data_IF_376124583187
#
_entry.id   IF_376124583187
#
_cell.length_a   1.000
_cell.length_b   1.000
_cell.length_c   1.000
_cell.angle_alpha   90.00
_cell.angle_beta   90.00
_cell.angle_gamma   90.00
#
_symmetry.space_group_name_H-M   'P 1'
#
loop_
_entity.id
_entity.type
_entity.pdbx_description
1 polymer ?
#
# COMPACT_ATOMS: atom_id res chain seq x y z
N UNK A 1 7.04 -3.28 -21.02
CA UNK A 1 6.47 -3.35 -22.01
C UNK A 1 4.86 -2.59 -21.53
N UNK A 2 5.06 -1.49 -21.35
CA UNK A 2 3.70 -0.05 -21.83
C UNK A 2 2.72 -0.30 -22.46
N UNK A 3 1.58 -1.30 -22.33
CA UNK A 3 0.85 -1.57 -22.71
C UNK A 3 -0.28 -0.12 -22.69
N UNK A 4 -0.10 0.19 -24.24
CA UNK A 4 -1.12 1.28 -24.35
C UNK A 4 -2.22 1.06 -23.93
N UNK A 5 -3.44 1.11 -23.13
CA UNK A 5 -4.59 0.93 -23.26
C UNK A 5 -5.32 2.22 -23.43
N UNK A 6 -6.65 2.82 -24.01
CA UNK A 6 -7.47 3.33 -24.24
C UNK A 6 -7.43 4.24 -23.24
N UNK A 7 -7.78 5.45 -23.71
CA UNK A 7 -7.79 6.84 -22.49
C UNK A 7 -9.07 6.80 -21.77
N UNK A 8 -10.00 6.13 -21.76
CA UNK A 8 -11.05 5.64 -20.90
C UNK A 8 -10.46 4.42 -20.15
N UNK A 9 -9.41 3.49 -19.92
CA UNK A 9 -9.17 2.37 -19.29
C UNK A 9 -7.98 2.88 -18.07
N UNK A 10 -7.23 3.86 -18.90
CA UNK A 10 -6.49 4.17 -17.92
C UNK A 10 -6.90 5.13 -16.95
N UNK A 11 -7.88 5.64 -16.94
CA UNK A 11 -8.73 6.40 -16.07
C UNK A 11 -9.36 4.98 -14.94
N UNK A 12 -10.02 4.41 -15.94
CA UNK A 12 -10.29 3.27 -14.66
C UNK A 12 -9.33 1.66 -13.93
N UNK A 13 -8.16 1.87 -14.40
CA UNK A 13 -6.65 1.42 -13.91
C UNK A 13 -6.58 1.17 -12.54
N UNK A 14 -6.26 2.64 -12.24
CA UNK A 14 -6.50 2.62 -10.31
C UNK A 14 -7.73 2.10 -9.59
N UNK A 15 -8.92 2.05 -10.07
CA UNK A 15 -10.29 1.89 -9.22
C UNK A 15 -9.94 0.17 -9.81
N UNK A 16 -10.19 -0.06 -10.77
CA UNK A 16 -9.99 -1.82 -11.18
C UNK A 16 -8.64 -1.83 -10.32
N UNK A 17 -7.84 -1.69 -9.96
CA UNK A 17 -6.38 -1.97 -9.26
C UNK A 17 -6.60 -2.04 -7.58
N UNK A 18 -7.75 -1.25 -7.00
CA UNK A 18 -7.97 -1.11 -6.13
C UNK A 18 -8.79 -1.91 -5.73
N UNK A 19 -10.14 -2.60 -6.58
CA UNK A 19 -10.98 -3.25 -6.41
C UNK A 19 -10.58 -4.34 -5.95
N UNK A 20 -9.84 -4.64 -7.30
CA UNK A 20 -8.99 -6.15 -7.00
C UNK A 20 -8.24 -6.55 -5.61
N UNK A 21 -7.20 -5.79 -5.07
CA UNK A 21 -6.74 -5.35 -4.00
C UNK A 21 -7.48 -6.02 -2.76
N UNK A 22 -8.58 -4.66 -3.02
CA UNK A 22 -9.75 -5.47 -1.29
C UNK A 22 -10.48 -6.75 -1.54
N UNK A 23 -10.61 -7.52 -2.89
CA UNK A 23 -11.34 -8.07 -2.94
C UNK A 23 -10.34 -9.39 -2.33
N UNK A 24 -8.63 -9.14 -2.80
CA UNK A 24 -7.98 -10.00 -2.12
C UNK A 24 -7.89 -10.01 -0.35
N UNK A 25 -7.89 -9.17 -0.02
CA UNK A 25 -7.88 -8.89 1.36
C UNK A 25 -9.23 -9.45 1.64
N UNK A 26 -10.24 -9.50 1.25
CA UNK A 26 -11.54 -10.01 1.72
C UNK A 26 -11.28 -11.17 1.56
N UNK A 27 -10.62 -12.14 0.30
CA UNK A 27 -10.54 -13.58 0.64
C UNK A 27 -9.50 -14.18 1.71
N UNK A 28 -8.45 -13.29 1.64
CA UNK A 28 -7.51 -13.80 2.84
C UNK A 28 -8.41 -13.61 3.97
N UNK A 29 -9.16 -12.61 4.51
CA UNK A 29 -9.79 -12.57 5.46
C UNK A 29 -10.64 -13.75 5.80
N UNK A 30 -11.27 -14.42 4.71
CA UNK A 30 -12.16 -15.40 5.42
C UNK A 30 -11.06 -16.79 5.51
N UNK A 31 -10.02 -16.52 4.35
CA UNK A 31 -9.14 -18.28 4.61
C UNK A 31 -8.92 -18.01 6.15
N UNK A 32 -8.61 -16.88 6.57
CA UNK A 32 -7.88 -16.73 8.13
C UNK A 32 -8.65 -17.00 9.20
N UNK A 33 -9.71 -16.28 9.01
CA UNK A 33 -11.31 -16.66 10.08
C UNK A 33 -11.08 -18.57 9.82
N UNK A 34 -11.62 -19.45 8.63
CA UNK A 34 -11.53 -20.92 8.61
C UNK A 34 -10.63 -21.14 9.58
N UNK A 35 -9.14 -20.65 9.02
CA UNK A 35 -8.19 -21.66 9.53
C UNK A 35 -8.11 -21.40 11.26
N UNK A 36 -8.28 -20.20 11.69
CA UNK A 36 -7.82 -20.40 13.32
C UNK A 36 -9.25 -20.66 13.86
N UNK A 37 -10.55 -20.58 13.35
CA UNK A 37 -11.33 -21.46 13.82
C UNK A 37 -11.23 -23.46 13.99
N UNK A 38 -10.75 -23.48 13.30
CA UNK A 38 -9.91 -24.79 13.24
C UNK A 38 -8.60 -25.33 13.99
N UNK A 39 -8.49 -23.73 14.52
CA UNK A 39 -7.26 -24.37 15.67
C UNK A 39 -5.74 -24.00 15.62
N UNK A 40 -5.90 -23.84 14.00
CA UNK A 40 -4.80 -23.33 13.53
C UNK A 40 -3.48 -22.28 14.19
N UNK A 41 -2.75 -22.42 14.81
CA UNK A 41 -1.55 -21.45 14.89
C UNK A 41 -1.60 -20.26 14.28
N UNK A 42 -1.95 -19.10 14.58
CA UNK A 42 -1.48 -17.67 14.15
C UNK A 42 -0.34 -17.74 13.15
N UNK A 43 0.57 -18.05 13.69
CA UNK A 43 2.17 -17.74 13.88
C UNK A 43 2.16 -18.64 12.60
N UNK A 44 1.56 -20.12 12.27
CA UNK A 44 1.62 -20.60 11.21
C UNK A 44 1.04 -20.60 9.99
N UNK A 45 0.17 -19.52 10.11
CA UNK A 45 -0.68 -18.97 8.91
C UNK A 45 0.01 -17.79 8.27
N UNK A 46 0.70 -17.11 9.09
CA UNK A 46 1.78 -15.60 8.98
C UNK A 46 2.42 -16.72 8.22
N UNK A 47 3.11 -17.64 8.29
CA UNK A 47 4.65 -17.91 7.99
C UNK A 47 3.92 -18.52 6.44
N UNK A 48 3.00 -18.94 6.43
CA UNK A 48 2.46 -19.72 5.23
C UNK A 48 1.95 -18.56 4.37
N UNK A 49 1.44 -17.28 4.55
CA UNK A 49 1.25 -16.37 4.19
C UNK A 49 2.37 -16.04 3.10
N UNK A 50 3.31 -15.96 4.04
CA UNK A 50 4.38 -15.20 3.23
C UNK A 50 5.37 -16.02 2.45
N UNK A 51 5.43 -17.44 2.83
CA UNK A 51 5.81 -18.56 2.37
C UNK A 51 5.17 -18.57 0.67
N UNK A 52 4.04 -18.88 0.85
CA UNK A 52 3.19 -18.45 -0.61
C UNK A 52 3.38 -17.83 -1.44
N UNK A 53 3.29 -16.39 -0.92
CA UNK A 53 3.78 -14.52 -1.42
C UNK A 53 4.98 -14.87 -2.10
N UNK A 54 6.04 -15.50 -1.64
CA UNK A 54 7.32 -15.49 -2.36
C UNK A 54 7.21 -16.49 -3.39
N UNK A 55 6.26 -17.64 -3.16
CA UNK A 55 6.74 -19.10 -4.17
C UNK A 55 6.00 -18.48 -5.46
N UNK A 56 4.75 -18.02 -5.18
CA UNK A 56 3.87 -17.42 -6.55
C UNK A 56 4.89 -16.29 -7.10
N UNK A 57 4.93 -15.56 -6.02
CA UNK A 57 5.62 -14.06 -7.04
C UNK A 57 7.27 -14.11 -7.55
N UNK A 58 8.24 -15.12 -7.00
CA UNK A 58 9.43 -15.29 -7.27
C UNK A 58 9.71 -15.37 -9.07
N UNK A 59 8.87 -16.37 -9.45
CA UNK A 59 8.60 -16.58 -11.30
C UNK A 59 8.34 -15.64 -11.78
N UNK A 60 7.35 -14.79 -11.76
CA UNK A 60 7.03 -13.29 -11.79
C UNK A 60 8.05 -12.76 -11.74
N UNK A 61 8.65 -12.10 -10.69
CA UNK A 61 9.81 -11.11 -10.25
C UNK A 61 10.99 -11.77 -11.01
N UNK A 62 11.58 -13.05 -11.82
CA UNK A 62 12.54 -13.82 -12.70
C UNK A 62 12.05 -13.19 -13.50
N UNK A 63 10.51 -13.45 -14.08
CA UNK A 63 10.69 -13.65 -15.51
C UNK A 63 10.55 -12.18 -16.19
N UNK A 64 9.56 -11.37 -15.19
CA UNK A 64 8.68 -10.45 -15.57
C UNK A 64 9.61 -8.67 -15.55
N UNK A 65 10.40 -8.89 -14.64
CA UNK A 65 11.50 -7.69 -14.01
C UNK A 65 13.06 -7.75 -14.69
N UNK A 66 13.24 -8.80 -15.36
CA UNK A 66 14.51 -9.26 -16.49
C UNK A 66 15.11 -8.63 -17.34
N UNK A 67 14.20 -7.27 -17.55
CA UNK A 67 14.99 -5.96 -18.39
C UNK A 67 15.44 -4.94 -18.29
N UNK A 68 14.37 -4.60 -17.03
CA UNK A 68 14.54 -3.34 -15.87
C UNK A 68 15.41 -3.51 -14.92
N UNK A 69 15.65 -4.36 -14.55
CA UNK A 69 16.53 -4.29 -12.69
C UNK A 69 17.42 -3.51 -12.60
N UNK A 70 17.63 -2.75 -11.84
CA UNK A 70 18.85 -1.83 -10.94
C UNK A 70 19.92 -2.91 -10.51
N UNK A 71 21.02 -2.67 -10.70
CA UNK A 71 22.22 -4.02 -10.15
C UNK A 71 21.74 -4.00 -8.90
N UNK A 72 21.27 -5.33 -8.32
CA UNK A 72 21.21 -5.25 -7.10
C UNK A 72 22.75 -5.35 -6.28
N UNK A 73 22.91 -3.95 -5.55
CA UNK A 73 24.17 -3.80 -4.85
C UNK A 73 24.19 -4.22 -3.83
N UNK A 74 24.85 -5.04 -2.99
CA UNK A 74 24.85 -5.39 -1.40
C UNK A 74 23.94 -4.44 -0.31
N UNK A 75 24.02 -2.89 -0.23
CA UNK A 75 23.79 -2.17 0.35
C UNK A 75 21.89 -1.57 -0.09
N UNK A 76 22.06 -2.05 -0.72
CA UNK A 76 20.67 -1.68 -1.46
C UNK A 76 19.89 -2.77 -0.88
N UNK A 77 20.42 -4.31 -1.49
CA UNK A 77 19.67 -5.44 -0.90
C UNK A 77 19.81 -5.79 0.80
N UNK A 78 20.67 -5.07 1.92
CA UNK A 78 20.53 -4.78 2.87
C UNK A 78 19.57 -4.08 3.88
N UNK A 79 19.54 -2.68 3.03
CA UNK A 79 18.50 -1.97 3.05
C UNK A 79 17.01 -2.52 3.14
N UNK A 80 17.03 -3.26 1.60
CA UNK A 80 15.55 -3.98 1.33
C UNK A 80 14.92 -4.58 2.40
N UNK A 81 16.33 -5.72 3.06
CA UNK A 81 15.79 -6.78 4.25
C UNK A 81 15.82 -6.46 5.48
N UNK A 82 15.99 -4.73 6.14
CA UNK A 82 15.94 -4.37 7.09
C UNK A 82 15.04 -3.87 7.39
N UNK A 83 14.40 -2.96 5.92
CA UNK A 83 13.19 -2.35 5.94
C UNK A 83 11.86 -3.88 6.21
N UNK A 84 12.22 -4.93 5.42
CA UNK A 84 11.00 -6.06 5.80
C UNK A 84 10.92 -6.56 6.67
N UNK A 85 12.10 -6.83 7.75
CA UNK A 85 12.15 -7.17 8.89
C UNK A 85 11.35 -6.23 9.67
N UNK A 86 11.84 -4.94 9.76
CA UNK A 86 11.65 -4.21 10.31
C UNK A 86 10.27 -3.52 10.55
N UNK A 87 9.38 -3.44 9.34
CA UNK A 87 8.11 -3.00 9.06
C UNK A 87 7.18 -3.96 9.95
N UNK A 88 6.92 -5.46 9.69
CA UNK A 88 6.30 -6.12 10.46
C UNK A 88 6.57 -6.15 11.95
N UNK A 89 8.09 -6.19 12.58
CA UNK A 89 8.12 -5.50 13.66
C UNK A 89 7.76 -4.43 14.58
N UNK A 90 7.55 -4.02 13.81
CA UNK A 90 7.02 -2.66 14.25
C UNK A 90 5.24 -2.05 14.31
N UNK A 91 5.09 -2.90 13.20
CA UNK A 91 3.67 -3.00 12.98
C UNK A 91 2.72 -3.59 13.57
N UNK A 92 3.22 -5.23 14.29
CA UNK A 92 2.70 -5.93 15.06
C UNK A 92 3.03 -5.50 16.74
N UNK A 93 4.08 -4.59 16.95
CA UNK A 93 4.35 -4.19 18.03
C UNK A 93 3.84 -2.99 18.58
N UNK A 94 3.37 -1.82 17.22
CA UNK A 94 2.61 -0.73 17.47
C UNK A 94 1.03 -0.97 17.91
N UNK A 95 0.47 -2.30 16.82
CA UNK A 95 -0.98 -2.59 16.52
C UNK A 95 -1.56 -3.05 17.75
N UNK A 96 -0.21 -3.80 18.75
CA UNK A 96 -0.77 -4.90 19.97
C UNK A 96 -0.71 -3.62 21.03
N UNK A 97 0.30 -2.79 20.96
CA UNK A 97 0.26 -1.59 21.66
C UNK A 97 -1.20 -0.64 21.75
N UNK A 98 -1.60 -0.15 20.30
CA UNK A 98 -2.67 0.45 20.36
C UNK A 98 -3.61 -0.28 20.95
N UNK A 99 -4.17 -1.32 20.79
CA UNK A 99 -5.39 -2.11 20.83
C UNK A 99 -5.65 -2.16 22.23
N UNK A 100 -4.64 -2.21 23.35
CA UNK A 100 -4.55 -2.26 24.91
C UNK A 100 -4.80 -0.70 25.02
N UNK A 101 -4.61 0.24 24.45
CA UNK A 101 -4.83 1.36 25.00
C UNK A 101 -6.28 2.24 24.13
N UNK A 102 -6.65 1.75 23.10
CA UNK A 102 -7.91 2.18 22.10
C UNK A 102 -9.05 1.35 21.99
N UNK A 103 -9.77 2.12 22.00
CA UNK A 103 -11.45 1.61 21.61
C UNK A 103 -11.50 1.29 20.17
N UNK A 104 -12.64 0.46 20.04
CA UNK A 104 -12.85 0.42 18.64
C UNK A 104 -13.11 1.23 17.32
N UNK A 105 -13.65 2.47 18.36
CA UNK A 105 -13.85 3.91 17.48
C UNK A 105 -12.64 4.64 17.50
N UNK A 106 -11.85 4.29 18.12
CA UNK A 106 -10.27 5.49 17.89
C UNK A 106 -9.56 4.56 17.05
N UNK A 107 -9.91 3.31 16.98
CA UNK A 107 -9.05 2.24 15.88
C UNK A 107 -9.16 2.76 14.31
N UNK A 108 -11.24 2.66 14.10
CA UNK A 108 -11.23 3.10 12.83
C UNK A 108 -10.92 4.60 12.63
N UNK A 109 -11.42 5.21 13.66
CA UNK A 109 -11.00 6.69 13.29
C UNK A 109 -9.39 6.69 12.83
N UNK A 110 -8.59 6.10 13.53
CA UNK A 110 -7.09 6.25 12.92
C UNK A 110 -6.59 5.88 11.46
N UNK A 111 -7.82 4.45 11.12
CA UNK A 111 -7.22 4.01 9.65
C UNK A 111 -8.21 5.57 8.99
N UNK A 112 -9.20 5.71 8.83
CA UNK A 112 -9.54 6.85 8.11
C UNK A 112 -8.65 8.27 8.08
N UNK A 113 -8.01 8.76 9.10
CA UNK A 113 -7.17 9.99 9.18
C UNK A 113 -5.60 9.04 8.62
N UNK A 114 -5.49 8.56 8.39
CA UNK A 114 -3.82 8.13 7.44
C UNK A 114 -3.65 8.40 6.72
N UNK A 115 -4.42 8.41 5.62
CA UNK A 115 -4.42 9.86 4.41
C UNK A 115 -4.12 11.32 4.15
N UNK A 116 -4.63 11.45 6.03
CA UNK A 116 -3.99 13.07 6.25
C UNK A 116 -2.95 13.00 7.13
N UNK A 117 -2.93 11.72 7.79
CA UNK A 117 -1.68 11.65 8.35
C UNK A 117 -0.51 11.75 7.52
N UNK A 118 -0.40 10.87 6.46
CA UNK A 118 0.56 10.77 5.38
C UNK A 118 0.51 11.88 4.86
N UNK A 119 -0.35 12.94 4.38
CA UNK A 119 -0.58 14.26 3.89
C UNK A 119 0.35 15.19 4.82
N UNK A 120 0.47 15.22 6.07
CA UNK A 120 1.24 16.26 6.92
C UNK A 120 2.70 15.66 7.17
N UNK A 121 2.94 14.54 7.08
CA UNK A 121 4.63 13.78 7.19
C UNK A 121 4.94 14.38 5.96
N UNK A 122 4.55 14.11 4.51
CA UNK A 122 4.95 14.13 3.33
C UNK A 122 5.15 15.85 2.81
N UNK A 123 4.84 17.11 3.91
CA UNK A 123 5.12 18.07 4.02
C UNK A 123 6.06 18.51 5.04
N UNK A 124 6.31 18.00 6.16
CA UNK A 124 7.02 17.59 7.31
C UNK A 124 8.95 17.53 6.37
N UNK A 125 8.62 15.95 5.97
CA UNK A 125 10.14 15.83 5.10
C UNK A 125 10.41 16.39 3.86
N UNK A 126 9.19 17.26 3.68
CA UNK A 126 9.02 18.30 2.48
C UNK A 126 9.36 17.15 1.07
N UNK A 127 8.65 16.14 1.19
CA UNK A 127 8.22 15.33 0.37
C UNK A 127 7.62 15.70 -1.28
N UNK A 128 6.88 16.61 -1.26
CA UNK A 128 5.76 17.34 -1.81
C UNK A 128 6.13 18.22 -2.69
N UNK A 129 6.06 19.17 -4.10
CA UNK A 129 6.21 19.90 -4.57
C UNK A 129 4.45 20.09 -5.06
N UNK A 130 3.59 20.83 -4.07
CA UNK A 130 2.34 21.25 -4.16
C UNK A 130 2.40 22.12 -5.12
N UNK A 131 1.90 21.58 -6.17
CA UNK A 131 1.26 22.48 -7.10
C UNK A 131 -0.08 22.85 -6.69
N UNK A 132 -0.41 24.15 -6.08
CA UNK A 132 -1.80 25.03 -6.02
C UNK A 132 -2.28 25.30 -7.27
N UNK A 133 -2.63 24.74 -8.05
CA UNK A 133 -3.73 25.07 -8.71
C UNK A 133 -4.81 25.75 -8.49
N UNK A 134 -4.47 27.48 -7.92
CA UNK A 134 -5.32 28.21 -7.94
C UNK A 134 -6.27 27.97 -9.13
N UNK A 135 -7.32 28.07 -8.67
CA UNK A 135 -9.15 28.08 -9.51
C UNK A 135 -8.67 29.49 -10.15
N UNK A 136 -8.09 30.69 -10.52
CA UNK A 136 -8.38 31.87 -10.99
C UNK A 136 -9.62 32.07 -11.90
N UNK A 137 -10.89 31.58 -11.32
CA UNK A 137 -11.78 32.55 -11.58
C UNK A 137 -12.16 33.82 -11.19
N UNK A 138 -11.13 34.82 -11.75
CA UNK A 138 -11.53 36.08 -11.69
C UNK A 138 -10.11 37.05 -12.83
N UNK A 139 -11.18 36.86 -14.22
CA UNK A 139 -11.19 38.15 -14.63
C UNK A 139 -11.25 38.17 -15.92
N UNK A 140 -12.67 37.41 -16.64
CA UNK A 140 -12.98 37.46 -17.95
C UNK A 140 -14.47 39.06 -17.97
N UNK A 141 -14.42 40.16 -17.14
CA UNK A 141 -15.44 40.91 -16.85
C UNK A 141 -14.38 42.39 -17.65
N UNK A 142 -14.49 42.96 -18.53
CA UNK A 142 -14.16 43.95 -19.45
C UNK A 142 -12.49 43.77 -20.07
N UNK A 143 -13.50 43.64 -21.64
CA UNK A 143 -13.28 44.25 -22.99
C UNK A 143 -13.67 43.29 -24.20
N UNK A 144 -14.74 43.66 -24.56
CA UNK A 144 -14.88 43.46 -25.87
C UNK A 144 -16.10 44.29 -26.12
N UNK A 145 -15.79 45.64 -26.49
CA UNK A 145 -16.05 46.71 -27.82
C UNK A 145 -16.32 45.99 -28.96
#
# INVERSE_FOLDING_TARGET
MEMKLPVGLNKAKPYLTMTSLQFGFAGMYVITMVSLQHGMNHYVLAVYRHLVATIVIAPFALVLERKIRPKLTVPIFLRILVLGFLEPVIDQNLYYLGMKYTTATLASATVNVIPAITFVLALIFRYYTVTLHIYNKRANVGNTK
#
